data_IF_820548509138
#
_entry.id   IF_820548509138
#
_cell.length_a   1.000
_cell.length_b   1.000
_cell.length_c   1.000
_cell.angle_alpha   90.00
_cell.angle_beta   90.00
_cell.angle_gamma   90.00
#
_symmetry.space_group_name_H-M   'P 1'
#
loop_
_entity.id
_entity.type
_entity.pdbx_description
1 polymer ?
#
# COMPACT_ATOMS: atom_id res chain seq x y z
N UNK A 1 7.08 -14.09 18.65
CA UNK A 1 7.96 -13.74 19.52
C UNK A 1 6.81 -13.22 20.34
N UNK A 2 7.58 -13.88 22.08
CA UNK A 2 6.95 -13.46 23.17
C UNK A 2 6.23 -12.28 23.39
N UNK A 3 4.70 -11.85 23.51
CA UNK A 3 4.46 -10.48 24.09
C UNK A 3 5.18 -9.91 24.87
N UNK A 4 5.82 -8.76 24.68
CA UNK A 4 6.41 -7.95 25.76
C UNK A 4 5.26 -7.55 26.41
N UNK A 5 5.49 -7.56 27.98
CA UNK A 5 4.23 -7.33 28.83
C UNK A 5 4.44 -5.83 29.16
N UNK A 6 4.77 -5.07 28.87
CA UNK A 6 5.32 -3.59 28.39
C UNK A 6 4.47 -3.07 27.62
N UNK A 7 4.70 -4.03 26.44
CA UNK A 7 3.96 -3.22 24.89
C UNK A 7 2.17 -2.79 25.03
N UNK A 8 1.60 -2.10 25.00
CA UNK A 8 0.33 -1.48 24.99
C UNK A 8 -0.52 -2.89 24.06
N UNK A 9 -1.38 -2.81 24.37
CA UNK A 9 -2.67 -3.52 23.52
C UNK A 9 -3.07 -2.94 22.56
N UNK A 10 -3.91 -2.85 21.08
CA UNK A 10 -4.27 -2.37 20.39
C UNK A 10 -4.94 -2.94 19.58
N UNK A 11 -5.93 -2.36 19.28
CA UNK A 11 -6.84 -2.78 18.38
C UNK A 11 -7.19 -1.89 16.86
N UNK A 12 -6.93 -2.50 15.99
CA UNK A 12 -7.55 -1.97 14.22
C UNK A 12 -8.29 -2.21 13.95
N UNK A 13 -9.21 -1.37 13.37
CA UNK A 13 -10.74 -0.96 12.79
C UNK A 13 -10.47 -0.58 11.34
N UNK A 14 -10.93 -1.71 9.95
CA UNK A 14 -10.48 -2.17 9.03
C UNK A 14 -12.08 -1.89 8.14
N UNK A 15 -12.36 -0.81 7.91
CA UNK A 15 -13.22 -0.75 6.48
C UNK A 15 -12.91 -0.51 5.22
N UNK A 16 -13.50 -2.00 4.47
CA UNK A 16 -12.43 -2.47 3.21
C UNK A 16 -13.36 -1.61 2.16
N UNK A 17 -12.49 -0.57 1.36
CA UNK A 17 -13.31 0.39 0.28
C UNK A 17 -12.42 0.58 -0.67
N UNK A 18 -11.07 -0.03 -0.90
CA UNK A 18 -9.78 -0.06 -1.79
C UNK A 18 -9.83 -1.43 -1.81
N UNK A 19 -10.92 -2.30 -2.35
CA UNK A 19 -10.60 -3.95 -2.16
C UNK A 19 -9.56 -4.61 -1.53
N UNK A 20 -7.82 -4.52 -1.76
CA UNK A 20 -7.39 -4.90 -1.37
C UNK A 20 -6.17 -4.08 -0.65
N UNK A 21 -6.09 -2.72 -1.32
CA UNK A 21 -5.55 -1.74 -0.61
C UNK A 21 -5.53 -1.35 1.20
N UNK A 22 -6.34 -1.31 1.58
CA UNK A 22 -7.09 -0.51 2.85
C UNK A 22 -6.29 -1.92 4.12
N UNK A 23 -7.04 -3.10 3.68
CA UNK A 23 -6.77 -4.34 4.49
C UNK A 23 -5.32 -4.65 4.41
N UNK A 24 -4.64 -4.29 2.63
CA UNK A 24 -3.34 -4.58 2.68
C UNK A 24 -2.40 -3.83 4.13
N UNK A 25 -2.71 -2.49 3.60
CA UNK A 25 -1.99 -1.49 5.03
C UNK A 25 -2.06 -1.84 6.35
N UNK A 26 -3.38 -2.34 6.63
CA UNK A 26 -3.89 -2.69 8.10
C UNK A 26 -3.41 -3.86 8.20
N UNK A 27 -3.31 -5.28 7.47
CA UNK A 27 -2.62 -5.94 7.57
C UNK A 27 -0.69 -6.30 7.98
N UNK A 28 -0.55 -5.27 7.22
CA UNK A 28 1.21 -5.16 6.98
C UNK A 28 1.50 -4.41 8.60
N UNK A 29 0.48 -3.03 8.99
CA UNK A 29 0.68 -2.23 10.40
C UNK A 29 0.77 -3.72 11.63
N UNK A 30 -0.38 -3.95 11.52
CA UNK A 30 -1.25 -5.23 12.31
C UNK A 30 0.49 -6.47 12.79
N UNK A 31 0.66 -6.95 11.81
CA UNK A 31 1.92 -8.07 11.84
C UNK A 31 3.02 -7.33 12.61
N UNK A 32 3.70 -6.11 11.59
CA UNK A 32 4.64 -5.18 12.26
C UNK A 32 5.01 -4.93 13.51
N UNK A 33 3.55 -4.48 13.95
CA UNK A 33 3.42 -3.74 15.50
C UNK A 33 3.71 -5.19 16.31
N UNK A 34 2.96 -6.43 16.13
CA UNK A 34 2.83 -7.81 16.94
C UNK A 34 4.74 -8.13 16.48
N UNK A 35 4.95 -8.73 15.50
CA UNK A 35 6.58 -9.05 15.59
C UNK A 35 7.64 -8.44 15.73
N UNK A 36 7.66 -6.99 15.24
CA UNK A 36 9.12 -6.12 15.83
C UNK A 36 8.46 -5.69 17.18
N UNK A 37 7.42 -5.08 17.92
CA UNK A 37 7.15 -4.52 19.13
C UNK A 37 6.72 -5.43 20.08
N UNK A 38 6.03 -6.69 19.79
CA UNK A 38 5.45 -7.23 20.53
C UNK A 38 4.34 -6.95 21.35
N UNK A 39 3.42 -6.33 20.00
CA UNK A 39 1.92 -5.46 20.91
C UNK A 39 1.03 -6.86 20.49
N UNK A 40 0.00 -6.92 21.38
CA UNK A 40 -0.78 -7.80 21.19
C UNK A 40 -1.77 -6.73 20.44
N UNK A 41 -1.85 -7.27 18.86
CA UNK A 41 -2.89 -6.57 18.12
C UNK A 41 -4.02 -7.61 17.44
N UNK A 42 -5.74 -6.61 17.95
CA UNK A 42 -6.66 -7.33 17.42
C UNK A 42 -6.55 -6.69 15.99
N UNK A 43 -6.79 -6.84 15.02
CA UNK A 43 -7.73 -6.36 13.94
C UNK A 43 -9.34 -6.85 13.16
N UNK A 44 -10.10 -5.76 13.24
CA UNK A 44 -11.33 -5.85 12.94
C UNK A 44 -11.76 -5.70 11.49
N UNK A 45 -12.45 -6.03 11.00
CA UNK A 45 -12.39 -6.22 9.57
C UNK A 45 -13.98 -6.45 9.04
N UNK A 46 -14.21 -5.64 8.03
CA UNK A 46 -15.79 -5.83 7.48
C UNK A 46 -15.88 -6.43 6.69
N UNK A 47 -14.52 -6.89 5.56
CA UNK A 47 -14.69 -8.12 4.35
C UNK A 47 -13.66 -8.73 5.04
N UNK A 48 -13.90 -9.77 5.02
CA UNK A 48 -12.71 -11.28 5.51
C UNK A 48 -12.32 -12.03 4.00
N UNK A 49 -13.42 -11.75 3.04
CA UNK A 49 -13.28 -12.51 1.89
C UNK A 49 -12.20 -11.73 0.90
N UNK A 50 -11.92 -10.48 1.05
CA UNK A 50 -10.74 -9.40 0.21
C UNK A 50 -9.15 -9.99 1.02
N UNK A 51 -9.59 -10.24 2.69
CA UNK A 51 -8.97 -10.63 3.56
C UNK A 51 -7.95 -11.75 2.81
N UNK A 52 -8.93 -12.72 3.09
CA UNK A 52 -8.70 -14.05 2.61
C UNK A 52 -7.73 -13.94 1.39
N UNK A 53 -7.97 -13.22 0.25
CA UNK A 53 -7.14 -13.07 -1.17
C UNK A 53 -5.79 -12.71 -1.16
N UNK A 54 -5.30 -11.82 0.44
CA UNK A 54 -4.07 -11.48 0.47
C UNK A 54 -2.94 -12.30 1.54
N UNK A 55 -4.17 -12.77 2.53
CA UNK A 55 -3.63 -14.06 3.31
C UNK A 55 -4.63 -15.11 3.38
N UNK A 56 -3.91 -16.22 2.47
CA UNK A 56 -4.94 -17.27 2.49
C UNK A 56 -5.12 -18.41 3.85
N UNK A 57 -4.14 -17.37 5.05
CA UNK A 57 -4.74 -18.96 6.20
C UNK A 57 -6.10 -17.55 6.90
N UNK A 58 -6.63 -16.79 6.49
CA UNK A 58 -7.45 -16.13 7.12
C UNK A 58 -8.90 -16.76 6.32
N UNK A 59 -9.39 -17.70 7.10
CA UNK A 59 -11.25 -18.16 7.05
C UNK A 59 -12.14 -16.87 7.24
N UNK A 60 -12.61 -16.76 6.06
CA UNK A 60 -13.76 -15.82 5.81
C UNK A 60 -15.00 -16.22 6.58
N UNK A 61 -15.48 -17.46 7.15
CA UNK A 61 -16.45 -17.87 7.58
C UNK A 61 -16.09 -17.83 9.09
N UNK A 62 -14.89 -17.33 9.52
CA UNK A 62 -14.64 -17.37 11.25
C UNK A 62 -14.88 -15.91 11.56
N UNK A 63 -16.10 -15.65 12.93
CA UNK A 63 -16.33 -14.12 13.81
C UNK A 63 -14.59 -13.94 14.09
N UNK A 64 -14.14 -14.75 15.15
CA UNK A 64 -12.79 -14.81 15.32
C UNK A 64 -11.70 -15.75 14.76
N UNK A 65 -10.72 -15.25 15.14
CA UNK A 65 -9.20 -16.32 14.34
C UNK A 65 -7.80 -15.87 15.09
N UNK A 66 -7.32 -16.73 14.96
CA UNK A 66 -5.64 -15.88 15.40
C UNK A 66 -4.82 -16.40 14.13
N UNK A 67 -4.16 -15.40 13.34
CA UNK A 67 -3.20 -15.99 12.01
C UNK A 67 -1.43 -14.75 12.14
N UNK A 68 -0.81 -15.13 11.93
CA UNK A 68 0.78 -14.49 11.93
C UNK A 68 0.45 -13.68 13.13
N UNK A 69 0.39 -14.08 14.84
CA UNK A 69 0.26 -13.34 15.92
C UNK A 69 -0.80 -12.14 16.26
N UNK A 70 -1.81 -12.29 15.07
CA UNK A 70 -2.88 -10.82 15.48
C UNK A 70 -4.23 -12.03 15.73
N UNK A 71 -4.76 -11.05 16.36
CA UNK A 71 -6.33 -11.56 16.73
C UNK A 71 -7.18 -10.74 15.45
N UNK A 72 -8.00 -11.62 14.51
CA UNK A 72 -8.67 -11.17 13.68
C UNK A 72 -10.40 -11.64 13.84
N UNK A 73 -11.07 -10.16 13.67
CA UNK A 73 -12.22 -10.02 14.26
C UNK A 73 -13.45 -9.70 12.99
N UNK A 74 -14.04 -10.57 12.50
CA UNK A 74 -15.48 -9.72 12.04
C UNK A 74 -16.19 -8.34 12.67
N UNK A 75 -16.11 -7.87 11.62
CA UNK A 75 -16.40 -6.11 12.22
C UNK A 75 -17.96 -6.12 11.24
N UNK A 76 -18.79 -6.27 12.52
CA UNK A 76 -20.66 -6.32 11.85
C UNK A 76 -21.36 -4.84 11.24
N UNK A 77 -20.03 -3.96 11.26
CA UNK A 77 -20.78 -2.55 11.02
C UNK A 77 -20.87 -1.71 12.04
N UNK A 78 -22.08 -0.92 12.52
CA UNK A 78 -22.55 -0.01 13.52
C UNK A 78 -22.82 -1.05 15.03
N UNK A 79 -23.22 -2.06 14.50
CA UNK A 79 -23.61 -3.21 15.49
C UNK A 79 -23.03 -3.57 16.73
N UNK A 80 -22.96 -3.86 17.87
CA UNK A 80 -22.27 -4.86 18.89
C UNK A 80 -22.44 -4.22 20.45
N UNK A 81 -22.34 -5.01 21.24
CA UNK A 81 -22.10 -4.84 22.46
C UNK A 81 -20.73 -4.87 23.41
N UNK A 82 -20.21 -3.97 23.95
CA UNK A 82 -18.92 -3.79 24.08
C UNK A 82 -18.85 -3.16 26.15
N UNK A 83 -17.95 -4.12 26.53
CA UNK A 83 -18.02 -3.72 28.03
C UNK A 83 -16.33 -2.61 27.96
N UNK A 84 -15.65 -2.60 28.86
CA UNK A 84 -14.59 -1.57 29.06
C UNK A 84 -13.51 -2.63 29.24
N UNK A 85 -13.53 -4.09 29.06
CA UNK A 85 -13.17 -4.97 29.32
C UNK A 85 -12.54 -5.18 27.78
N UNK A 86 -13.46 -4.84 26.74
CA UNK A 86 -13.04 -5.51 25.42
C UNK A 86 -12.53 -4.37 24.83
N UNK A 87 -11.99 -3.24 25.62
CA UNK A 87 -11.09 -2.04 25.13
C UNK A 87 -9.78 -2.29 25.36
N UNK A 88 -8.76 -2.05 24.25
CA UNK A 88 -7.45 -2.36 24.36
C UNK A 88 -7.28 -0.91 25.12
N UNK A 89 -5.33 -0.62 25.21
CA UNK A 89 -5.05 0.46 25.30
C UNK A 89 -4.81 1.16 24.40
N UNK A 90 -4.78 1.41 22.85
CA UNK A 90 -4.92 1.88 21.64
C UNK A 90 -5.98 1.13 20.96
N UNK A 91 -6.56 2.30 20.52
CA UNK A 91 -7.66 2.09 19.64
C UNK A 91 -7.20 2.78 17.91
N UNK A 92 -7.08 2.38 17.04
CA UNK A 92 -6.76 3.08 15.92
C UNK A 92 -8.21 3.08 14.74
N UNK A 93 -8.49 3.73 14.65
CA UNK A 93 -9.64 3.95 13.61
C UNK A 93 -8.73 4.31 11.96
N UNK A 94 -9.09 3.12 11.13
CA UNK A 94 -8.15 3.49 9.74
C UNK A 94 -9.40 4.13 8.37
N UNK A 95 -8.62 5.45 8.14
CA UNK A 95 -8.97 6.05 7.32
C UNK A 95 -10.77 6.63 7.41
N UNK A 96 -10.91 7.04 8.79
CA UNK A 96 -12.22 7.30 9.80
C UNK A 96 -13.42 6.54 9.29
N UNK A 97 -13.05 5.62 9.51
CA UNK A 97 -14.26 4.07 8.93
C UNK A 97 -15.41 4.40 10.05
N UNK A 98 -15.24 5.01 10.79
CA UNK A 98 -16.14 5.39 11.75
C UNK A 98 -17.04 4.09 12.98
N UNK A 99 -16.20 4.08 14.03
CA UNK A 99 -16.20 3.25 15.10
C UNK A 99 -17.62 3.14 15.78
N UNK A 100 -18.04 2.04 15.55
CA UNK A 100 -19.63 1.75 16.15
C UNK A 100 -19.82 2.61 17.74
N UNK A 101 -20.85 2.91 17.56
CA UNK A 101 -21.28 3.73 18.52
C UNK A 101 -21.19 3.19 20.48
N UNK A 102 -21.50 1.76 20.40
CA UNK A 102 -21.42 1.15 21.44
C UNK A 102 -19.47 0.97 22.16
N UNK A 103 -18.67 0.71 20.86
CA UNK A 103 -17.53 0.61 21.51
C UNK A 103 -17.01 2.20 21.77
N UNK A 104 -17.49 3.12 21.07
CA UNK A 104 -16.58 4.54 21.97
C UNK A 104 -17.14 4.43 22.82
N UNK A 105 -18.83 4.74 23.40
CA UNK A 105 -19.22 4.19 24.89
C UNK A 105 -18.15 3.71 25.56
N UNK A 106 -17.59 2.50 25.17
CA UNK A 106 -16.88 1.40 26.10
C UNK A 106 -16.03 2.00 26.38
N UNK A 107 -14.85 2.88 25.35
CA UNK A 107 -13.87 3.57 25.51
C UNK A 107 -14.06 4.51 26.64
N UNK A 108 -15.22 5.82 26.49
CA UNK A 108 -15.16 6.28 27.48
C UNK A 108 -15.61 5.89 28.73
N UNK A 109 -16.04 5.01 28.96
CA UNK A 109 -16.09 4.13 30.23
C UNK A 109 -15.13 3.35 30.36
N UNK A 110 -14.13 3.00 29.91
CA UNK A 110 -12.62 2.43 30.37
C UNK A 110 -12.15 3.24 31.29
N UNK A 111 -10.90 2.81 32.38
CA UNK A 111 -9.67 3.52 32.95
C UNK A 111 -8.47 2.93 33.13
N UNK A 112 -7.54 3.50 32.67
CA UNK A 112 -7.50 4.61 31.86
C UNK A 112 -8.12 4.36 30.93
N UNK A 113 -8.72 5.92 29.87
CA UNK A 113 -8.97 5.85 28.58
C UNK A 113 -7.98 5.31 27.51
N UNK A 114 -8.45 4.53 26.53
CA UNK A 114 -7.41 4.43 25.41
C UNK A 114 -7.15 5.56 24.70
N UNK A 115 -6.12 5.17 24.13
CA UNK A 115 -5.22 6.33 23.16
C UNK A 115 -6.19 6.47 22.01
N UNK A 116 -6.69 7.00 21.16
CA UNK A 116 -7.37 7.13 19.78
C UNK A 116 -6.96 7.93 18.95
N UNK A 117 -6.75 7.25 17.96
CA UNK A 117 -5.81 7.29 16.83
C UNK A 117 -6.77 7.44 15.31
N UNK A 118 -6.82 8.42 14.64
CA UNK A 118 -7.36 8.37 13.12
C UNK A 118 -6.25 8.26 12.84
N UNK A 119 -5.77 6.89 11.61
CA UNK A 119 -5.01 6.59 10.99
C UNK A 119 -5.15 7.35 9.39
N UNK A 120 -4.90 8.29 9.06
CA UNK A 120 -5.36 9.52 7.60
C UNK A 120 -4.38 9.10 6.58
N UNK A 121 -5.11 8.77 5.32
CA UNK A 121 -4.44 8.85 3.54
C UNK A 121 -2.73 9.04 3.78
N UNK A 122 -1.65 8.28 2.82
CA UNK A 122 -0.53 8.50 3.11
C UNK A 122 -1.04 10.25 1.62
N UNK A 123 -0.79 11.04 2.09
CA UNK A 123 -0.58 12.51 1.37
C UNK A 123 1.03 13.15 1.51
N UNK A 124 1.40 13.97 0.01
CA UNK A 124 2.64 14.65 0.51
C UNK A 124 2.54 16.02 0.38
N UNK A 125 0.99 16.50 0.24
CA UNK A 125 0.72 17.54 0.71
C UNK A 125 0.95 18.47 1.49
N UNK A 126 1.45 20.00 1.48
CA UNK A 126 1.64 20.60 2.75
C UNK A 126 1.01 20.81 3.82
N UNK A 127 -0.32 20.80 4.02
CA UNK A 127 -1.48 21.02 5.23
C UNK A 127 -0.97 19.62 5.44
N UNK A 128 -1.03 18.69 5.51
CA UNK A 128 -0.79 17.56 5.90
C UNK A 128 0.28 17.29 7.46
N UNK A 129 1.54 17.94 6.87
CA UNK A 129 2.13 18.44 8.30
C UNK A 129 1.71 19.11 9.13
N UNK A 130 1.33 20.31 9.73
CA UNK A 130 0.41 21.13 10.08
C UNK A 130 -1.17 20.02 10.82
N UNK A 131 -1.35 19.17 10.24
CA UNK A 131 -2.39 18.43 10.93
C UNK A 131 -1.93 16.96 11.53
N UNK A 132 -0.99 16.36 11.39
CA UNK A 132 -0.79 15.08 11.99
C UNK A 132 -0.07 15.47 14.08
N UNK A 133 -0.74 14.59 14.21
CA UNK A 133 -0.83 14.75 15.83
C UNK A 133 -1.56 15.48 16.24
N UNK A 134 -2.61 16.33 15.40
CA UNK A 134 -3.99 16.80 15.99
C UNK A 134 -4.75 16.81 17.30
N UNK A 135 -4.70 17.11 17.96
CA UNK A 135 -6.06 16.09 18.50
C UNK A 135 -7.71 16.98 18.07
N UNK A 136 -8.65 16.11 18.14
CA UNK A 136 -9.78 16.09 18.00
C UNK A 136 -10.87 16.28 19.23
N UNK A 137 -11.43 16.48 19.75
CA UNK A 137 -12.45 16.67 20.76
C UNK A 137 -13.39 15.71 20.36
N UNK A 138 -14.42 14.47 21.03
CA UNK A 138 -15.47 13.94 21.05
C UNK A 138 -16.35 14.76 21.42
N UNK A 139 -17.59 15.45 21.13
CA UNK A 139 -18.52 16.18 20.90
C UNK A 139 -19.35 15.90 22.66
N UNK A 140 -19.63 14.79 23.31
CA UNK A 140 -20.15 13.89 24.12
C UNK A 140 -19.66 13.73 24.95
N UNK A 141 -18.77 13.29 24.54
CA UNK A 141 -17.69 12.03 25.28
C UNK A 141 -16.21 12.87 25.88
N UNK A 142 -15.99 12.52 27.05
CA UNK A 142 -14.41 12.51 27.54
C UNK A 142 -13.46 12.18 26.77
N UNK A 143 -13.57 11.80 24.97
CA UNK A 143 -12.20 11.18 24.40
C UNK A 143 -11.80 12.37 23.84
N UNK A 144 -10.79 11.83 23.10
CA UNK A 144 -9.88 12.80 22.10
C UNK A 144 -9.02 11.68 20.88
N UNK A 145 -9.45 12.12 20.00
CA UNK A 145 -8.69 11.32 18.51
C UNK A 145 -7.96 12.29 18.31
N UNK A 146 -6.67 11.59 17.91
CA UNK A 146 -5.76 12.56 17.55
C UNK A 146 -5.40 12.02 16.09
N UNK A 147 -5.38 12.99 14.92
CA UNK A 147 -5.04 12.50 13.68
C UNK A 147 -3.36 11.84 13.51
N UNK A 148 -3.57 10.68 12.88
CA UNK A 148 -2.24 10.42 12.52
C UNK A 148 -1.80 10.07 10.80
N UNK A 149 -1.17 10.94 10.30
CA UNK A 149 -0.74 10.72 8.93
C UNK A 149 0.71 10.07 8.51
N UNK A 150 0.37 9.57 7.88
CA UNK A 150 1.94 8.53 7.46
C UNK A 150 2.32 9.54 6.09
N UNK A 151 3.74 9.92 5.55
CA UNK A 151 4.21 10.93 4.85
C UNK A 151 5.69 10.65 4.54
N UNK A 152 6.26 11.80 4.01
CA UNK A 152 6.99 11.56 3.26
C UNK A 152 8.97 11.94 3.68
N UNK A 153 8.39 12.73 5.02
CA UNK A 153 9.43 13.76 5.91
C UNK A 153 9.24 13.21 7.38
N UNK A 154 9.87 13.99 8.44
CA UNK A 154 10.00 13.87 9.54
C UNK A 154 9.11 14.32 10.32
N UNK A 155 8.53 15.51 10.37
CA UNK A 155 7.26 15.89 10.00
C UNK A 155 5.87 15.21 10.40
N UNK A 156 5.79 13.72 9.44
CA UNK A 156 4.86 13.27 9.68
C UNK A 156 5.21 11.82 10.04
N UNK A 157 4.26 10.99 10.01
CA UNK A 157 4.34 9.51 10.42
C UNK A 157 5.20 8.52 9.78
N UNK A 158 5.63 8.59 8.79
CA UNK A 158 6.78 8.05 7.80
C UNK A 158 6.16 6.86 7.38
N UNK A 159 6.59 5.63 6.74
CA UNK A 159 6.02 4.66 5.63
C UNK A 159 6.40 3.42 6.48
N UNK A 160 5.48 2.96 6.51
CA UNK A 160 5.24 1.20 6.90
C UNK A 160 6.68 0.73 6.39
N UNK A 161 7.85 -0.12 6.55
CA UNK A 161 8.78 -0.22 6.90
C UNK A 161 9.55 -1.83 7.70
N UNK A 162 9.36 -2.91 7.39
CA UNK A 162 9.51 -4.02 8.29
C UNK A 162 11.07 -3.84 8.65
N UNK A 163 11.16 -4.64 9.34
CA UNK A 163 12.61 -4.50 9.87
C UNK A 163 13.16 -5.95 8.55
N UNK A 164 14.45 -5.33 8.55
CA UNK A 164 15.51 -6.29 7.24
C UNK A 164 14.43 -6.74 5.94
N UNK A 165 13.76 -5.82 5.33
CA UNK A 165 12.87 -5.72 4.15
C UNK A 165 14.04 -4.97 3.54
N UNK A 166 15.11 -3.95 3.21
CA UNK A 166 16.47 -3.60 2.81
C UNK A 166 16.82 -4.72 2.77
N UNK A 167 17.54 -5.25 3.26
CA UNK A 167 18.39 -6.38 3.34
C UNK A 167 17.55 -7.58 2.50
N UNK A 168 16.67 -8.17 2.54
CA UNK A 168 15.33 -9.29 2.24
C UNK A 168 15.84 -8.53 0.04
N UNK A 169 15.43 -7.51 0.54
CA UNK A 169 15.35 -6.84 -1.04
C UNK A 169 16.75 -6.60 -1.89
N UNK A 170 17.74 -6.14 -1.10
CA UNK A 170 19.28 -6.06 -2.07
C UNK A 170 19.37 -7.62 -2.27
N UNK A 171 19.32 -8.66 -1.43
CA UNK A 171 19.78 -10.12 -1.03
C UNK A 171 18.75 -10.83 -2.77
N UNK A 172 18.18 -10.52 -2.22
CA UNK A 172 17.03 -10.76 -4.17
C UNK A 172 17.48 -10.00 -5.61
N UNK A 173 17.34 -8.78 -5.24
CA UNK A 173 17.63 -8.26 -6.63
C UNK A 173 19.62 -8.49 -6.88
N UNK A 174 20.86 -8.68 -6.11
CA UNK A 174 21.65 -9.22 -6.41
C UNK A 174 21.97 -10.83 -6.77
N UNK A 175 20.93 -11.81 -6.57
CA UNK A 175 20.56 -13.10 -7.38
C UNK A 175 19.70 -13.21 -8.13
N UNK A 176 20.46 -13.42 -9.75
CA UNK A 176 19.97 -13.26 -10.80
C UNK A 176 18.88 -15.00 -10.86
N UNK A 177 19.68 -16.12 -9.96
CA UNK A 177 19.05 -17.27 -10.29
C UNK A 177 18.18 -17.37 -9.16
N UNK A 178 18.00 -16.54 -8.03
CA UNK A 178 16.67 -16.54 -7.16
C UNK A 178 15.30 -16.06 -7.83
N UNK A 179 16.01 -14.45 -8.52
CA UNK A 179 15.16 -13.81 -9.85
C UNK A 179 14.07 -14.66 -10.39
N UNK A 180 15.12 -15.07 -11.69
CA UNK A 180 14.99 -16.13 -12.22
C UNK A 180 13.83 -16.87 -11.96
N UNK A 181 14.37 -18.11 -10.71
CA UNK A 181 13.51 -18.82 -10.13
C UNK A 181 11.90 -18.33 -9.84
N UNK A 182 12.05 -17.16 -9.08
CA UNK A 182 10.62 -16.85 -8.95
C UNK A 182 9.55 -15.94 -10.06
N UNK A 183 10.48 -15.78 -11.33
CA UNK A 183 9.51 -15.49 -12.36
C UNK A 183 9.14 -17.01 -13.15
N UNK A 184 10.01 -17.64 -13.07
CA UNK A 184 9.78 -18.98 -13.78
C UNK A 184 8.38 -19.88 -12.58
N UNK A 185 8.12 -19.16 -12.09
CA UNK A 185 6.80 -19.57 -11.10
C UNK A 185 5.30 -19.05 -11.84
N UNK A 186 5.76 -17.87 -12.68
CA UNK A 186 4.86 -17.68 -13.64
C UNK A 186 5.24 -18.06 -15.31
N UNK A 187 5.41 -18.68 -15.16
CA UNK A 187 5.78 -19.38 -16.65
C UNK A 187 6.84 -18.68 -17.90
N UNK A 188 7.30 -17.79 -16.65
CA UNK A 188 8.14 -16.80 -18.00
C UNK A 188 9.28 -17.92 -18.45
N UNK A 189 9.39 -17.41 -20.17
CA UNK A 189 10.55 -18.40 -20.89
C UNK A 189 11.64 -18.00 -20.53
N UNK A 190 12.83 -18.24 -20.69
CA UNK A 190 14.29 -18.15 -20.70
C UNK A 190 14.45 -16.77 -21.60
N UNK A 191 13.67 -16.46 -22.61
CA UNK A 191 13.98 -15.41 -23.76
C UNK A 191 13.23 -14.62 -22.57
N UNK A 192 12.26 -14.69 -22.73
CA UNK A 192 11.30 -13.48 -21.52
C UNK A 192 11.99 -13.10 -20.70
N UNK A 193 12.97 -13.85 -20.15
CA UNK A 193 14.05 -12.83 -18.73
C UNK A 193 14.57 -12.03 -19.38
N UNK A 194 14.87 -12.26 -20.60
CA UNK A 194 15.62 -11.30 -20.85
C UNK A 194 15.30 -9.69 -21.47
N UNK A 195 13.73 -10.23 -21.53
CA UNK A 195 13.05 -9.06 -22.19
C UNK A 195 13.30 -8.26 -20.66
N UNK A 196 12.64 -6.48 -21.08
CA UNK A 196 11.89 -5.39 -19.95
C UNK A 196 10.82 -6.37 -19.10
N UNK A 197 10.85 -6.12 -18.01
CA UNK A 197 10.08 -6.71 -17.02
C UNK A 197 8.99 -5.66 -16.56
N UNK A 198 7.86 -5.45 -17.16
CA UNK A 198 6.97 -4.56 -16.34
C UNK A 198 5.81 -5.23 -15.23
N UNK A 199 5.93 -4.89 -13.98
CA UNK A 199 4.14 -5.30 -13.65
C UNK A 199 3.46 -4.14 -13.96
N UNK A 200 2.04 -4.49 -14.07
CA UNK A 200 0.62 -4.29 -14.17
C UNK A 200 -0.19 -4.03 -13.31
N UNK A 201 -0.50 -3.22 -12.55
CA UNK A 201 -1.10 -3.20 -11.37
C UNK A 201 -2.52 -1.73 -11.33
N UNK A 202 -3.46 -1.68 -12.19
CA UNK A 202 -3.45 -0.49 -12.39
C UNK A 202 -4.88 -0.40 -12.09
N UNK A 203 -6.14 0.54 -12.19
CA UNK A 203 -7.32 0.84 -12.32
C UNK A 203 -7.95 0.40 -13.58
N UNK A 204 -9.30 0.29 -13.59
CA UNK A 204 -10.34 -0.18 -15.13
C UNK A 204 -10.24 0.81 -16.26
N UNK A 205 -9.61 2.38 -15.66
CA UNK A 205 -9.77 3.37 -16.44
C UNK A 205 -8.61 4.07 -16.98
N UNK A 206 -7.64 3.36 -17.02
CA UNK A 206 -6.39 3.03 -17.25
C UNK A 206 -6.03 3.29 -18.88
N UNK A 207 -5.24 4.08 -19.79
CA UNK A 207 -4.98 4.20 -21.07
C UNK A 207 -4.32 2.91 -21.42
N UNK A 208 -4.91 1.61 -21.07
CA UNK A 208 -4.29 0.42 -21.55
C UNK A 208 -3.99 0.15 -23.03
N UNK A 209 -4.80 0.93 -23.96
CA UNK A 209 -5.18 0.31 -25.58
C UNK A 209 -3.70 1.16 -25.95
N UNK A 210 -3.43 2.07 -25.52
CA UNK A 210 -2.58 3.28 -26.28
C UNK A 210 -1.33 3.11 -25.67
N UNK A 211 -1.20 2.08 -24.27
CA UNK A 211 0.24 1.95 -23.56
C UNK A 211 0.55 0.18 -24.60
N UNK A 212 -0.32 -0.51 -24.38
CA UNK A 212 -0.10 -1.91 -25.16
C UNK A 212 0.64 -1.46 -26.72
N UNK A 213 0.14 -0.80 -27.36
CA UNK A 213 0.32 -0.76 -28.38
C UNK A 213 1.63 0.31 -28.72
N UNK A 214 2.12 1.37 -27.74
CA UNK A 214 3.40 1.88 -27.45
C UNK A 214 4.34 0.77 -27.29
N UNK A 215 3.86 -0.40 -26.31
CA UNK A 215 4.93 -1.13 -26.23
C UNK A 215 5.44 -2.35 -27.56
N UNK A 216 4.01 -2.58 -28.26
CA UNK A 216 4.17 -3.83 -29.11
C UNK A 216 4.99 -3.12 -30.58
N UNK A 217 5.61 -1.62 -30.45
CA UNK A 217 6.77 -1.07 -31.20
C UNK A 217 7.46 -0.52 -31.02
N UNK A 218 7.67 -0.95 -29.91
CA UNK A 218 9.04 -0.20 -28.93
C UNK A 218 10.10 -0.73 -29.34
N UNK A 219 11.08 -0.53 -29.28
CA UNK A 219 12.26 -1.34 -30.14
C UNK A 219 13.11 -2.81 -28.92
N UNK A 220 12.95 -2.58 -27.66
CA UNK A 220 13.07 -3.40 -26.71
C UNK A 220 11.35 -4.30 -26.41
N UNK A 221 12.13 -5.03 -26.45
CA UNK A 221 11.03 -6.53 -25.80
C UNK A 221 10.36 -6.47 -24.60
N UNK A 222 9.34 -6.01 -24.40
CA UNK A 222 8.62 -5.98 -23.00
C UNK A 222 7.66 -7.73 -22.29
N UNK A 223 7.99 -7.93 -21.87
CA UNK A 223 6.93 -8.84 -20.68
C UNK A 223 6.22 -8.03 -19.77
N UNK A 224 5.20 -7.66 -20.05
CA UNK A 224 3.79 -7.31 -18.83
C UNK A 224 3.10 -8.24 -18.01
N UNK A 225 3.69 -8.20 -16.53
CA UNK A 225 3.12 -9.11 -15.65
C UNK A 225 1.76 -8.73 -15.00
N UNK A 226 0.25 -8.85 -15.30
CA UNK A 226 -0.53 -8.38 -14.61
C UNK A 226 -1.11 -9.60 -14.06
N UNK A 227 -1.73 -9.20 -12.65
CA UNK A 227 -2.58 -9.74 -11.85
C UNK A 227 -3.73 -10.23 -12.22
N UNK A 228 -4.56 -11.52 -12.24
CA UNK A 228 -5.77 -12.00 -12.95
C UNK A 228 -6.60 -10.69 -12.04
N UNK A 229 -7.61 -10.94 -12.51
CA UNK A 229 -9.11 -9.42 -12.78
C UNK A 229 -8.34 -7.38 -13.24
N UNK A 230 -7.32 -7.70 -12.90
CA UNK A 230 -6.68 -6.03 -13.27
C UNK A 230 -7.06 -5.80 -14.48
N UNK A 231 -7.60 -4.36 -14.69
CA UNK A 231 -8.07 -4.37 -16.11
C UNK A 231 -8.95 -5.47 -16.97
N UNK A 232 -9.52 -5.99 -17.03
CA UNK A 232 -10.00 -7.45 -17.28
C UNK A 232 -10.34 -7.15 -18.53
N UNK A 233 -11.04 -6.45 -19.05
CA UNK A 233 -11.85 -6.74 -20.69
C UNK A 233 -10.60 -5.64 -21.62
N UNK A 234 -9.73 -4.93 -21.04
CA UNK A 234 -8.70 -4.61 -21.95
C UNK A 234 -7.45 -5.82 -22.55
N UNK A 235 -7.25 -6.42 -21.14
CA UNK A 235 -6.30 -7.77 -21.01
C UNK A 235 -7.37 -8.72 -21.60
N UNK A 236 -7.98 -9.23 -21.74
CA UNK A 236 -8.71 -10.00 -22.23
C UNK A 236 -8.97 -9.56 -24.34
N UNK A 237 -9.10 -8.21 -24.84
CA UNK A 237 -8.85 -7.99 -25.73
C UNK A 237 -7.36 -8.04 -26.41
N UNK A 238 -6.74 -7.50 -25.20
CA UNK A 238 -5.37 -8.00 -26.15
C UNK A 238 -4.65 -9.68 -26.07
N UNK A 239 -5.62 -10.60 -25.32
CA UNK A 239 -5.23 -12.06 -25.43
C UNK A 239 -6.02 -12.58 -26.37
N UNK A 240 -7.39 -12.30 -26.76
CA UNK A 240 -8.47 -12.79 -27.86
C UNK A 240 -8.88 -14.12 -27.31
N UNK A 241 -8.81 -14.12 -25.47
CA UNK A 241 -9.15 -15.30 -24.79
C UNK A 241 -9.51 -14.12 -23.49
N UNK A 242 -10.00 -15.39 -22.57
CA UNK A 242 -9.93 -14.83 -20.78
C UNK A 242 -8.72 -14.51 -20.37
N UNK A 243 -9.05 -13.84 -19.70
CA UNK A 243 -7.88 -13.42 -18.81
C UNK A 243 -7.97 -14.00 -17.18
N UNK A 244 -7.57 -15.33 -17.53
CA UNK A 244 -7.52 -16.08 -16.74
C UNK A 244 -5.86 -16.53 -15.98
N UNK A 245 -5.30 -16.71 -14.74
CA UNK A 245 -4.17 -17.18 -14.24
C UNK A 245 -3.59 -18.29 -15.56
N UNK A 246 -2.24 -17.36 -15.92
CA UNK A 246 -1.51 -18.73 -17.33
C UNK A 246 -1.61 -17.97 -18.39
N UNK A 247 -2.80 -17.02 -18.29
CA UNK A 247 -2.93 -17.57 -19.53
C UNK A 247 -2.20 -15.70 -20.52
N UNK A 248 -1.80 -16.20 -21.66
CA UNK A 248 -0.57 -15.61 -22.12
C UNK A 248 -0.93 -15.09 -23.92
N UNK A 249 -0.10 -14.02 -24.23
CA UNK A 249 -0.20 -13.51 -25.86
C UNK A 249 0.94 -12.43 -25.88
N UNK A 250 1.88 -12.88 -27.14
CA UNK A 250 2.88 -11.78 -27.67
C UNK A 250 2.25 -11.45 -28.95
N UNK A 251 2.37 -9.89 -28.97
CA UNK A 251 1.76 -9.37 -29.94
C UNK A 251 3.07 -8.30 -30.54
N UNK A 252 3.73 -8.25 -31.57
CA UNK A 252 5.05 -7.27 -31.54
C UNK A 252 5.91 -7.51 -30.74
N UNK A 253 6.68 -6.29 -30.06
CA UNK A 253 7.46 -6.44 -29.00
C UNK A 253 6.90 -6.98 -27.68
N UNK A 254 5.54 -6.77 -27.35
CA UNK A 254 4.85 -7.24 -26.15
C UNK A 254 4.54 -8.62 -25.64
N UNK A 255 4.81 -9.13 -24.41
CA UNK A 255 4.52 -10.42 -24.59
C UNK A 255 3.71 -10.15 -23.17
N UNK A 256 2.39 -10.16 -22.65
CA UNK A 256 1.37 -9.94 -22.22
C UNK A 256 1.23 -11.33 -21.32
N UNK A 257 1.37 -11.94 -20.19
CA UNK A 257 1.15 -12.71 -18.97
C UNK A 257 0.13 -12.38 -17.70
N UNK A 258 -0.96 -13.42 -17.51
CA UNK A 258 -1.70 -13.13 -16.66
C UNK A 258 -1.14 -13.93 -15.50
N UNK A 259 -0.60 -13.17 -14.24
CA UNK A 259 -0.41 -13.36 -12.87
C UNK A 259 -1.60 -14.42 -12.43
N UNK A 260 -1.57 -15.42 -11.27
CA UNK A 260 -2.59 -15.73 -10.54
C UNK A 260 -2.64 -14.69 -9.01
N UNK A 261 -3.66 -15.04 -8.72
CA UNK A 261 -3.41 -13.04 -7.73
C UNK A 261 -1.94 -13.91 -6.62
N UNK A 262 -1.18 -12.82 -6.25
CA UNK A 262 -0.14 -13.00 -5.62
C UNK A 262 -0.25 -12.40 -4.11
N UNK A 263 0.27 -13.08 -3.45
CA UNK A 263 0.20 -12.74 -1.72
C UNK A 263 1.12 -11.48 -1.55
N UNK A 264 0.56 -11.27 -0.39
CA UNK A 264 1.63 -9.88 0.13
C UNK A 264 3.26 -10.18 -0.41
N UNK A 265 3.69 -11.12 0.54
CA UNK A 265 5.10 -11.17 0.44
C UNK A 265 5.70 -11.68 -1.14
N UNK A 266 4.92 -12.39 -1.82
CA UNK A 266 5.26 -12.39 -2.91
C UNK A 266 5.03 -11.24 -3.92
N UNK A 267 4.28 -10.77 -3.43
CA UNK A 267 4.15 -9.08 -4.56
C UNK A 267 5.29 -8.22 -4.19
N UNK A 268 5.58 -8.51 -3.40
CA UNK A 268 7.08 -7.57 -2.88
C UNK A 268 8.09 -7.91 -3.77
N UNK A 269 8.29 -9.15 -4.12
CA UNK A 269 9.27 -9.90 -5.08
C UNK A 269 9.07 -9.48 -6.60
N UNK A 270 7.39 -9.74 -6.76
CA UNK A 270 7.48 -9.10 -8.15
C UNK A 270 7.93 -7.89 -8.34
N UNK A 271 7.56 -6.38 -7.46
CA UNK A 271 7.69 -5.35 -7.62
C UNK A 271 9.44 -5.28 -8.05
N UNK A 272 10.49 -6.20 -6.98
CA UNK A 272 11.78 -6.16 -6.53
C UNK A 272 12.51 -6.50 -8.56
N UNK A 273 11.94 -7.72 -8.57
CA UNK A 273 12.05 -8.59 -10.12
C UNK A 273 12.01 -7.60 -11.23
N UNK A 274 10.72 -6.38 -10.95
CA UNK A 274 10.38 -6.07 -12.18
C UNK A 274 11.58 -4.92 -12.62
N UNK A 275 11.45 -4.23 -14.13
CA UNK A 275 12.21 -3.29 -14.16
C UNK A 275 11.47 -1.80 -14.10
N UNK A 276 9.93 -1.84 -14.46
CA UNK A 276 9.19 -1.01 -13.82
C UNK A 276 7.78 -1.48 -13.50
N UNK A 277 7.38 -0.42 -12.67
CA UNK A 277 6.41 -0.61 -11.68
C UNK A 277 4.94 0.18 -12.01
N UNK A 278 4.03 -0.32 -12.62
CA UNK A 278 2.86 0.50 -12.48
C UNK A 278 1.74 -0.14 -11.21
N UNK A 279 1.65 0.89 -10.35
CA UNK A 279 0.72 0.57 -8.87
C UNK A 279 -0.06 1.39 -8.81
N UNK A 280 -1.05 0.91 -7.93
CA UNK A 280 -2.19 2.01 -7.52
C UNK A 280 -2.84 1.90 -5.78
N UNK A 281 -3.73 2.47 -6.05
CA UNK A 281 -3.73 2.73 -4.27
C UNK A 281 -3.20 3.28 -3.42
N UNK A 282 -2.78 2.80 -2.21
CA UNK A 282 -1.51 3.12 -1.13
C UNK A 282 -0.70 1.75 -1.02
N UNK A 283 -1.08 0.73 -1.01
CA UNK A 283 -0.31 -0.55 -0.33
C UNK A 283 0.82 -0.46 -1.11
N UNK A 284 -0.03 -0.83 -2.44
CA UNK A 284 1.25 -0.83 -3.48
C UNK A 284 2.19 -0.18 -4.05
N UNK A 285 1.64 1.32 -4.02
CA UNK A 285 2.34 2.69 -3.98
C UNK A 285 3.66 2.49 -2.89
N UNK A 286 3.17 2.30 -1.61
CA UNK A 286 4.39 2.15 -0.67
C UNK A 286 5.24 0.87 -1.03
N UNK A 287 4.97 -0.25 -1.09
CA UNK A 287 5.67 -1.05 -1.65
C UNK A 287 6.78 -0.85 -3.06
N UNK A 288 5.96 -0.03 -3.99
CA UNK A 288 7.11 0.18 -5.03
C UNK A 288 8.05 1.26 -4.35
N UNK A 289 7.88 1.96 -3.98
CA UNK A 289 8.96 3.07 -3.26
C UNK A 289 9.96 2.26 -2.33
N UNK A 290 10.09 0.84 -1.97
CA UNK A 290 10.77 0.32 -1.18
C UNK A 290 11.64 -0.85 -2.22
N UNK A 291 11.44 -0.99 -3.11
CA UNK A 291 11.46 -1.92 -4.00
C UNK A 291 12.95 -0.87 -4.77
N UNK A 292 12.91 0.14 -4.81
CA UNK A 292 13.79 0.99 -5.50
C UNK A 292 14.11 1.05 -7.13
N UNK A 293 13.50 0.79 -7.78
CA UNK A 293 12.29 0.57 -9.10
C UNK A 293 11.96 1.85 -9.44
N UNK A 294 11.74 1.99 -11.19
CA UNK A 294 11.20 3.03 -11.89
C UNK A 294 9.65 2.13 -11.21
N UNK A 295 8.82 3.25 -11.39
CA UNK A 295 7.23 3.21 -10.80
C UNK A 295 6.70 4.03 -11.17
N UNK A 296 4.96 3.69 -11.58
CA UNK A 296 4.15 4.85 -11.96
C UNK A 296 2.96 4.81 -11.49
N UNK A 297 2.77 5.83 -10.37
CA UNK A 297 1.28 5.70 -9.66
C UNK A 297 -0.25 5.63 -10.23
N UNK A 298 -1.26 4.97 -10.03
CA UNK A 298 -2.03 5.04 -10.30
C UNK A 298 -3.12 5.35 -9.12
N UNK A 299 -2.90 6.78 -8.61
CA UNK A 299 -3.88 6.61 -7.55
C UNK A 299 -5.63 6.69 -7.35
N UNK A 300 -5.81 6.51 -6.25
CA UNK A 300 -7.04 5.92 -6.00
C UNK A 300 -8.05 7.20 -6.33
N UNK A 301 -9.37 6.64 -7.42
CA UNK A 301 -10.02 7.77 -8.31
C UNK A 301 -10.49 8.40 -7.03
N UNK A 302 -11.49 9.67 -7.09
CA UNK A 302 -11.99 10.90 -5.99
C UNK A 302 -13.36 11.24 -6.90
N UNK A 303 -13.81 11.65 -6.36
CA UNK A 303 -14.82 12.99 -6.66
C UNK A 303 -14.49 13.93 -7.19
N UNK A 304 -14.85 14.76 -7.59
CA UNK A 304 -14.36 15.96 -8.77
C UNK A 304 -12.67 15.91 -9.20
N UNK A 305 -12.17 15.01 -8.98
CA UNK A 305 -11.00 14.81 -9.06
C UNK A 305 -9.87 15.54 -8.50
N UNK A 306 -10.63 15.41 -6.95
CA UNK A 306 -9.54 15.82 -5.88
C UNK A 306 -8.14 14.97 -5.56
N UNK A 307 -8.46 14.17 -6.11
CA UNK A 307 -6.91 12.94 -6.08
C UNK A 307 -6.12 13.80 -7.02
N UNK A 308 -6.54 14.26 -7.99
CA UNK A 308 -5.12 14.88 -8.88
C UNK A 308 -4.05 16.14 -7.56
N UNK A 309 -4.87 16.48 -6.98
CA UNK A 309 -4.36 17.56 -6.19
C UNK A 309 -2.97 16.56 -5.61
N UNK A 310 -3.05 15.45 -4.93
CA UNK A 310 -2.83 14.59 -4.12
C UNK A 310 -1.70 13.91 -4.76
N UNK A 311 -1.91 13.43 -6.36
CA UNK A 311 -0.70 13.15 -7.04
C UNK A 311 0.01 14.62 -7.33
N UNK A 312 -0.26 15.29 -7.75
CA UNK A 312 0.76 16.50 -7.76
C UNK A 312 1.83 17.45 -6.67
N UNK A 313 0.90 17.00 -5.77
CA UNK A 313 1.90 17.34 -4.58
C UNK A 313 3.10 16.06 -4.40
N UNK A 314 2.38 14.68 -4.62
CA UNK A 314 3.56 13.77 -4.37
C UNK A 314 4.59 13.78 -6.01
N UNK A 315 4.31 14.01 -6.62
CA UNK A 315 5.13 14.64 -8.11
C UNK A 315 6.05 15.60 -8.22
N UNK A 316 5.53 16.82 -7.20
CA UNK A 316 5.97 17.44 -6.72
C UNK A 316 7.38 17.44 -6.46
N UNK A 317 7.39 16.45 -5.07
CA UNK A 317 8.87 15.72 -4.45
C UNK A 317 9.06 14.63 -4.69
N UNK A 318 8.85 14.09 -5.45
CA UNK A 318 9.36 12.73 -6.28
C UNK A 318 10.05 13.07 -7.39
N UNK A 319 8.93 13.31 -8.68
CA UNK A 319 9.33 13.56 -9.95
C UNK A 319 9.93 15.23 -10.10
N UNK A 320 10.15 16.24 -9.14
CA UNK A 320 11.00 17.64 -10.01
C UNK A 320 11.65 17.58 -10.85
N UNK A 321 12.65 17.14 -10.77
CA UNK A 321 13.68 16.96 -12.06
C UNK A 321 13.02 15.88 -13.40
N UNK A 322 12.25 15.53 -13.31
CA UNK A 322 11.87 13.99 -14.11
C UNK A 322 10.61 14.64 -14.46
N UNK A 323 10.88 15.58 -15.87
CA UNK A 323 9.75 15.82 -16.58
C UNK A 323 8.81 15.08 -17.24
N UNK A 324 9.69 14.22 -17.88
CA UNK A 324 9.23 12.74 -18.57
C UNK A 324 8.40 11.99 -18.09
N UNK A 325 8.84 11.43 -16.92
CA UNK A 325 7.72 11.05 -15.72
C UNK A 325 6.80 11.50 -14.83
N UNK A 326 6.61 13.05 -15.07
CA UNK A 326 6.00 13.62 -14.30
C UNK A 326 4.77 13.89 -15.20
N UNK A 327 5.18 14.20 -16.68
CA UNK A 327 4.21 14.47 -17.29
C UNK A 327 3.24 12.73 -18.04
N UNK A 328 4.19 11.52 -18.32
CA UNK A 328 3.36 10.27 -17.96
C UNK A 328 2.72 9.63 -17.27
N UNK A 329 3.00 10.30 -15.43
CA UNK A 329 2.08 9.88 -14.81
C UNK A 329 0.63 10.95 -14.31
N UNK A 330 1.18 12.17 -14.67
CA UNK A 330 -0.03 12.64 -15.26
C UNK A 330 -0.95 12.38 -16.50
N UNK A 331 -0.79 11.67 -17.19
CA UNK A 331 -1.26 11.43 -18.68
C UNK A 331 -2.12 10.08 -17.94
N UNK A 332 -1.24 9.51 -17.23
CA UNK A 332 -1.85 8.45 -16.99
C UNK A 332 -2.93 7.85 -15.83
N UNK A 333 -2.89 9.23 -15.44
CA UNK A 333 -3.99 9.59 -14.49
C UNK A 333 -5.14 10.31 -15.01
N UNK A 334 -5.21 10.77 -15.80
CA UNK A 334 -6.13 11.55 -17.09
C UNK A 334 -6.07 12.98 -16.22
N UNK A 335 -5.16 13.22 -15.40
CA UNK A 335 -4.74 14.69 -14.85
C UNK A 335 -3.86 15.72 -15.84
N UNK A 336 -3.99 14.80 -17.00
CA UNK A 336 -3.64 15.93 -18.28
C UNK A 336 -3.86 15.18 -19.59
N UNK A 337 -3.90 15.75 -20.65
CA UNK A 337 -3.93 14.48 -21.87
C UNK A 337 -2.86 14.57 -22.28
N UNK A 338 -2.71 13.63 -23.06
CA UNK A 338 -1.60 12.76 -23.90
C UNK A 338 -1.93 12.35 -25.21
N UNK A 339 -1.51 13.17 -26.39
CA UNK A 339 -1.43 13.15 -27.44
C UNK A 339 -0.89 12.10 -28.61
N UNK A 340 -0.22 11.72 -27.76
CA UNK A 340 1.07 10.54 -28.42
C UNK A 340 1.53 9.77 -27.08
N UNK A 341 1.05 8.73 -27.18
CA UNK A 341 1.51 7.45 -26.14
C UNK A 341 2.78 7.04 -26.37
N UNK A 342 2.87 6.74 -27.57
CA UNK A 342 4.30 6.64 -28.25
C UNK A 342 5.63 7.69 -28.18
N UNK A 343 5.36 8.59 -28.18
CA UNK A 343 6.06 9.44 -27.86
C UNK A 343 6.26 9.88 -26.34
N UNK A 344 4.91 9.71 -25.79
CA UNK A 344 5.20 10.05 -23.73
C UNK A 344 6.19 8.66 -23.42
N UNK A 345 6.07 7.53 -24.16
CA UNK A 345 6.41 6.38 -23.56
C UNK A 345 8.16 6.37 -24.06
N UNK A 346 8.58 6.61 -25.01
CA UNK A 346 9.73 7.23 -25.41
C UNK A 346 10.35 8.30 -24.63
N UNK A 347 9.99 9.09 -24.43
CA UNK A 347 10.61 10.30 -23.14
C UNK A 347 11.03 9.25 -21.75
N UNK A 348 9.74 8.50 -21.68
CA UNK A 348 9.53 8.23 -20.48
C UNK A 348 11.02 7.14 -20.31
N UNK A 349 11.16 6.43 -21.36
CA UNK A 349 12.42 5.61 -21.61
C UNK A 349 14.13 6.36 -22.21
N UNK A 350 13.67 7.32 -22.26
CA UNK A 350 14.94 8.48 -22.39
C UNK A 350 15.64 8.68 -20.98
N UNK A 351 14.73 9.09 -19.91
CA UNK A 351 14.79 9.41 -19.11
C UNK A 351 15.23 8.06 -17.55
N UNK A 352 14.59 7.27 -17.96
CA UNK A 352 14.45 6.13 -17.42
C UNK A 352 16.20 6.34 -16.37
N UNK A 353 17.18 6.34 -16.69
CA UNK A 353 18.52 6.08 -15.92
C UNK A 353 17.87 6.93 -14.86
N UNK A 354 17.69 8.89 -15.08
CA UNK A 354 17.24 9.30 -14.00
C UNK A 354 16.67 8.79 -13.16
N UNK A 355 15.53 8.34 -13.78
CA UNK A 355 14.35 7.63 -13.29
C UNK A 355 14.83 6.40 -11.77
N UNK A 356 15.63 5.73 -12.24
CA UNK A 356 16.21 4.36 -11.70
C UNK A 356 17.17 5.02 -10.23
N UNK A 357 18.22 6.24 -10.88
CA UNK A 357 18.54 6.75 -10.13
C UNK A 357 18.05 7.69 -8.82
N UNK A 358 16.77 8.46 -9.45
CA UNK A 358 16.16 8.83 -8.35
C UNK A 358 15.00 7.91 -7.45
N UNK A 359 14.43 6.81 -8.17
CA UNK A 359 13.78 5.89 -6.85
C UNK A 359 14.91 4.93 -6.28
N UNK A 360 16.41 4.76 -6.32
CA UNK A 360 17.08 4.66 -5.18
C UNK A 360 17.27 5.71 -4.09
N UNK A 361 17.53 6.54 -4.77
CA UNK A 361 17.92 7.84 -3.93
C UNK A 361 16.60 8.36 -2.74
N UNK A 362 15.73 8.80 -3.54
CA UNK A 362 14.06 8.81 -2.55
C UNK A 362 13.88 7.60 -1.91
N UNK A 363 14.20 6.24 -2.22
CA UNK A 363 13.64 5.19 -1.24
C UNK A 363 14.91 5.24 0.30
N UNK A 364 16.39 5.90 0.19
CA UNK A 364 17.06 6.13 1.36
C UNK A 364 16.52 7.50 1.99
N UNK A 365 16.13 8.60 1.76
CA UNK A 365 15.89 9.60 1.77
C UNK A 365 14.27 9.16 2.36
N UNK A 366 13.74 8.70 2.19
CA UNK A 366 12.03 8.17 3.08
C UNK A 366 12.71 7.23 4.12
N UNK A 367 13.69 6.54 3.85
CA UNK A 367 14.08 5.39 4.97
C UNK A 367 14.55 6.41 5.94
N UNK A 368 15.16 7.27 5.69
CA UNK A 368 16.07 7.98 6.96
C UNK A 368 15.05 8.88 7.74
N UNK A 369 13.80 9.20 7.27
CA UNK A 369 12.63 9.28 8.12
C UNK A 369 12.16 8.66 9.46
N UNK A 370 12.44 7.33 9.46
CA UNK A 370 12.44 6.37 10.24
C UNK A 370 10.68 5.91 9.71
N UNK A 371 10.30 4.13 10.29
CA UNK A 371 9.45 3.31 9.91
C UNK A 371 8.17 4.26 10.96
N UNK A 372 6.91 3.56 10.24
CA UNK A 372 5.97 3.96 10.84
C UNK A 372 5.70 3.62 11.82
N UNK A 373 5.82 2.34 12.00
CA UNK A 373 5.21 1.77 13.30
C UNK A 373 5.76 2.24 14.84
N UNK A 374 6.92 1.96 14.23
CA UNK A 374 7.83 2.80 15.62
C UNK A 374 7.96 4.33 16.06
N UNK A 375 7.42 5.02 14.57
CA UNK A 375 6.78 6.73 15.12
C UNK A 375 5.35 6.43 15.80
N UNK A 376 4.68 5.34 15.10
CA UNK A 376 3.53 5.50 15.49
C UNK A 376 3.66 5.31 17.34
N UNK A 377 4.41 4.01 18.00
CA UNK A 377 4.26 3.62 19.04
C UNK A 377 5.32 4.77 20.36
N UNK A 378 6.29 5.67 19.78
CA UNK A 378 6.16 6.79 20.71
C UNK A 378 5.41 7.40 20.26
N UNK A 379 4.59 8.14 19.91
CA UNK A 379 3.65 8.72 19.70
C UNK A 379 2.46 8.80 20.64
N UNK A 380 2.30 7.23 20.66
CA UNK A 380 1.24 6.38 21.88
C UNK A 380 1.93 6.99 23.37
N UNK A 381 3.24 6.56 23.70
CA UNK A 381 4.30 6.75 24.67
C UNK A 381 3.91 7.79 25.15
N UNK A 382 4.07 8.99 24.45
CA UNK A 382 3.98 10.39 24.60
C UNK A 382 2.64 10.65 25.33
N UNK A 383 1.61 10.27 24.29
CA UNK A 383 0.43 10.42 25.28
C UNK A 383 -0.05 10.13 26.62
N UNK A 384 0.21 8.91 26.83
CA UNK A 384 0.43 8.45 27.93
C UNK A 384 1.01 8.90 29.24
N UNK A 385 2.51 9.16 29.20
CA UNK A 385 3.36 10.01 29.65
C UNK A 385 2.95 11.42 30.08
N UNK A 386 1.79 12.12 28.75
CA UNK A 386 1.51 13.23 29.06
C UNK A 386 -0.17 13.09 29.79
N UNK A 387 -0.36 12.03 30.21
CA UNK A 387 -1.92 11.82 31.01
C UNK A 387 -1.22 11.56 32.54
N UNK A 388 -0.47 11.06 32.65
CA UNK A 388 0.39 10.69 33.94
C UNK A 388 0.63 12.12 34.51
N UNK A 389 0.97 12.41 33.76
CA UNK A 389 1.24 14.71 34.79
C UNK A 389 0.23 15.25 34.39
N UNK A 390 -0.97 14.33 34.29
CA UNK A 390 -2.27 15.42 34.60
C UNK A 390 -3.03 15.56 35.55
N UNK A 391 -3.01 14.14 36.39
CA UNK A 391 -3.49 13.39 37.04
C UNK A 391 -2.43 13.40 38.23
#
# INVERSE_FOLDING_TARGET
>A
MPLNPSAPSLAIFCKVVDNFGDIGICWRLARQLHQEHGVAVTLWVDDLASFHRICPDVDPAADAQFTAGVTVRRWHGQGGVFGAGDIPDVVIEFFGCELPPGYVEAMAARTPRPVWINYEGLSAEDWVEGCHRLPSMHPRLRLVKHFYFPGFNERTGGLLHEAGLDACRRAFQQDPAAMGAFLARFGLTTQEAAFRKVSLFCYPDAPLDELFQAWRQDARPTVCLVPEGVARARVEAFLGAAAEAGACATRGNLALRVLPFVPQPDYDLLLWACDLNFVRGEDSWVRAQWAGRPFVWHIYPQEENLHHKKLRAFLGVYAQQLPALRAFTLGWNGAQPVDDWTAAWRGLEHERPAIEARADAWRREVLAHGDLATKLLDFVRELGQAEEKRV
#
